data_IF_625315397023
#
_entry.id   IF_625315397023
#
_cell.length_a   1.000
_cell.length_b   1.000
_cell.length_c   1.000
_cell.angle_alpha   90.00
_cell.angle_beta   90.00
_cell.angle_gamma   90.00
#
_symmetry.space_group_name_H-M   'P 1'
#
loop_
_entity.id
_entity.type
_entity.pdbx_description
1 polymer ?
#
# COMPACT_ATOMS: atom_id res chain seq x y z
N UNK A 1 -8.05 -26.56 4.22
CA UNK A 1 -7.47 -25.86 4.33
C UNK A 1 -8.35 -24.48 4.86
N UNK A 2 -8.47 -24.08 6.29
CA UNK A 2 -9.72 -22.80 5.88
C UNK A 2 -9.00 -21.31 5.59
N UNK A 3 -9.41 -21.03 4.43
CA UNK A 3 -9.34 -19.41 4.45
C UNK A 3 -8.89 -18.83 5.36
N UNK A 4 -8.34 -17.87 5.88
CA UNK A 4 -8.14 -16.86 6.84
C UNK A 4 -9.46 -15.67 6.11
N UNK A 5 -10.16 -14.73 7.27
CA UNK A 5 -11.27 -13.92 7.09
C UNK A 5 -11.00 -12.98 5.95
N UNK A 6 -11.73 -12.79 4.97
CA UNK A 6 -11.81 -11.50 4.85
C UNK A 6 -11.94 -10.74 5.71
N UNK A 7 -10.89 -9.43 6.01
CA UNK A 7 -10.73 -8.54 6.89
C UNK A 7 -11.56 -7.40 6.29
N UNK A 8 -12.65 -6.61 7.26
CA UNK A 8 -13.73 -5.71 6.44
C UNK A 8 -12.73 -4.77 6.11
N UNK A 9 -13.30 -3.58 6.24
CA UNK A 9 -12.26 -2.25 5.99
C UNK A 9 -12.51 -1.20 6.57
N UNK A 10 -11.06 -0.87 7.53
CA UNK A 10 -10.73 0.55 8.08
C UNK A 10 -9.72 1.00 8.03
N UNK A 11 -8.60 0.37 7.39
CA UNK A 11 -7.52 1.56 7.48
C UNK A 11 -6.83 0.22 6.10
N UNK A 12 -6.23 0.99 4.80
CA UNK A 12 -5.45 0.44 3.53
C UNK A 12 -4.46 -1.03 4.50
N UNK A 13 -4.46 -2.28 4.44
CA UNK A 13 -3.78 -2.61 5.09
C UNK A 13 -1.89 -2.69 4.23
N UNK A 14 -1.04 -2.68 5.09
CA UNK A 14 0.40 -3.06 4.38
C UNK A 14 0.35 -3.53 2.81
N UNK A 15 -0.15 -4.39 2.96
CA UNK A 15 -0.03 -5.28 1.53
C UNK A 15 -1.25 -4.68 0.58
N UNK A 16 -2.29 -3.97 0.72
CA UNK A 16 -2.98 -3.33 -0.45
C UNK A 16 -2.29 -2.43 -0.82
N UNK A 17 -1.70 -1.66 0.00
CA UNK A 17 -0.90 -0.05 -0.26
C UNK A 17 0.08 -0.75 -1.17
N UNK A 18 0.85 -1.71 -0.73
CA UNK A 18 2.28 -2.46 -1.49
C UNK A 18 1.74 -2.80 -2.88
N UNK A 19 0.86 -3.48 -2.94
CA UNK A 19 -0.15 -4.09 -4.13
C UNK A 19 -0.18 -2.85 -5.37
N UNK A 20 -1.00 -1.66 -4.74
CA UNK A 20 -1.18 -0.45 -5.87
C UNK A 20 0.64 -0.02 -5.55
N UNK A 21 1.29 0.53 -5.32
CA UNK A 21 2.45 0.37 -5.42
C UNK A 21 3.19 -0.35 -6.84
N UNK A 22 2.87 -1.68 -6.63
CA UNK A 22 3.30 -2.06 -7.53
C UNK A 22 2.89 -2.05 -8.84
N UNK A 23 1.09 -2.32 -8.92
CA UNK A 23 0.45 -1.60 -9.78
C UNK A 23 1.12 -0.27 -10.65
N UNK A 24 1.04 0.42 -10.20
CA UNK A 24 1.58 1.74 -10.65
C UNK A 24 2.92 1.38 -11.33
N UNK A 25 3.91 0.77 -10.62
CA UNK A 25 5.70 0.13 -11.30
C UNK A 25 5.14 -0.33 -12.70
N UNK A 26 4.12 -1.51 -12.59
CA UNK A 26 3.95 -2.21 -13.95
C UNK A 26 3.03 -1.05 -14.69
N UNK A 27 2.32 -0.22 -14.45
CA UNK A 27 1.85 0.39 -15.46
C UNK A 27 2.56 1.80 -16.15
N UNK A 28 3.68 2.43 -15.38
CA UNK A 28 4.24 3.12 -16.04
C UNK A 28 6.11 2.97 -16.53
N UNK A 29 5.54 1.35 -16.55
CA UNK A 29 6.79 0.74 -17.77
C UNK A 29 8.25 1.09 -17.40
N UNK A 30 8.58 1.38 -15.66
CA UNK A 30 9.51 1.60 -15.12
C UNK A 30 10.49 3.11 -15.18
N UNK A 31 9.27 3.89 -15.53
CA UNK A 31 9.59 5.32 -15.43
C UNK A 31 8.14 6.06 -14.84
N UNK A 32 8.14 6.71 -13.52
CA UNK A 32 7.09 7.20 -13.33
C UNK A 32 6.78 9.03 -13.29
N UNK A 33 5.86 8.98 -14.36
CA UNK A 33 5.33 10.79 -15.14
C UNK A 33 5.27 11.64 -13.61
N UNK A 34 5.18 12.67 -14.07
CA UNK A 34 5.17 13.71 -12.51
C UNK A 34 3.81 13.34 -12.01
N UNK A 35 2.53 13.24 -12.76
CA UNK A 35 1.38 12.72 -12.56
C UNK A 35 1.39 11.79 -11.33
N UNK A 36 2.17 10.14 -11.73
CA UNK A 36 1.80 8.98 -11.22
C UNK A 36 3.06 9.45 -10.30
N UNK A 37 3.98 10.23 -10.35
CA UNK A 37 4.98 10.85 -9.09
C UNK A 37 4.58 10.93 -7.84
N UNK A 38 3.11 11.89 -7.73
CA UNK A 38 2.07 12.39 -6.94
C UNK A 38 1.02 11.25 -6.41
N UNK A 39 0.95 10.45 -6.85
CA UNK A 39 0.05 9.18 -6.44
C UNK A 39 1.27 8.15 -5.71
N UNK A 40 2.28 8.21 -6.29
CA UNK A 40 3.56 7.27 -5.72
C UNK A 40 3.56 7.84 -3.66
N UNK A 41 3.81 8.95 -4.06
CA UNK A 41 4.29 9.66 -2.92
C UNK A 41 2.86 9.61 -2.00
N UNK A 42 1.27 9.80 -2.45
CA UNK A 42 0.43 9.71 -1.24
C UNK A 42 0.78 8.35 -0.64
N UNK A 43 0.41 7.14 -2.05
CA UNK A 43 0.65 5.65 -1.47
C UNK A 43 1.76 5.26 -0.36
N UNK A 44 3.14 6.07 -0.84
CA UNK A 44 4.38 6.14 0.59
C UNK A 44 4.08 6.91 1.40
N UNK A 45 2.99 8.01 2.05
CA UNK A 45 2.62 8.27 3.11
C UNK A 45 1.91 7.20 3.46
N UNK A 46 0.50 6.92 2.99
CA UNK A 46 -0.10 5.93 3.31
C UNK A 46 -0.14 4.33 3.90
N UNK A 47 1.45 4.14 3.49
CA UNK A 47 2.71 2.94 3.58
C UNK A 47 2.90 3.10 5.13
N UNK A 48 3.96 4.22 5.05
CA UNK A 48 4.29 5.22 6.11
C UNK A 48 3.23 4.89 7.59
N UNK A 49 1.78 5.69 7.27
CA UNK A 49 1.41 5.47 8.33
C UNK A 49 0.74 4.09 8.53
N UNK A 50 0.66 2.93 7.48
CA UNK A 50 0.20 1.87 7.85
C UNK A 50 1.11 0.94 8.37
N UNK A 51 1.94 0.97 8.37
CA UNK A 51 3.37 0.54 8.74
C UNK A 51 3.90 0.53 10.11
N UNK A 52 3.68 2.08 10.70
CA UNK A 52 3.60 2.63 12.19
C UNK A 52 2.47 1.94 12.77
N UNK A 53 1.36 1.58 12.34
CA UNK A 53 0.22 1.51 13.03
C UNK A 53 0.45 -0.35 13.05
N UNK A 54 0.68 -0.79 12.18
CA UNK A 54 1.30 -2.58 12.52
C UNK A 54 2.31 -2.79 13.28
N UNK A 55 3.22 -1.76 13.15
CA UNK A 55 4.28 -2.13 13.83
C UNK A 55 4.06 -1.56 15.94
N UNK A 56 2.71 -1.10 15.94
CA UNK A 56 2.50 -0.45 17.06
C UNK A 56 1.64 -1.78 17.29
N UNK A 57 1.06 -2.45 17.08
CA UNK A 57 0.02 -3.35 16.93
C UNK A 57 0.68 -4.67 18.39
N UNK A 58 1.90 -4.78 17.23
CA UNK A 58 2.90 -6.23 17.42
C UNK A 58 3.87 -5.94 19.03
N UNK A 59 4.08 -5.12 19.63
CA UNK A 59 4.37 -4.31 20.57
C UNK A 59 4.02 -5.09 22.21
#
# INVERSE_FOLDING_TARGET
MPTPPAQLPRARSLSAVNEDIRALWQRSGGVLAPEERQEYESLLAEWNSASQADASEAA
#
